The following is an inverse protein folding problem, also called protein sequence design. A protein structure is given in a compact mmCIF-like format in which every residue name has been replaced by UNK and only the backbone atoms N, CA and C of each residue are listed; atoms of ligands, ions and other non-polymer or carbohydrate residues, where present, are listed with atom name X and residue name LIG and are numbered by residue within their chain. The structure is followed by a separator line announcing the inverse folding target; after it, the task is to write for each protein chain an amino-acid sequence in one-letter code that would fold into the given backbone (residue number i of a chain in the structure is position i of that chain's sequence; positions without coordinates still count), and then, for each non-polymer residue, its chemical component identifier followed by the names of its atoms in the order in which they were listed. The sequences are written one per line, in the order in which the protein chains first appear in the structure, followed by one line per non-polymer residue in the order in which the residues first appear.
data_IF_237522845651
#
_entry.id   IF_237522845651
#
_cell.length_a   1.000
_cell.length_b   1.000
_cell.length_c   1.000
_cell.angle_alpha   90.00
_cell.angle_beta   90.00
_cell.angle_gamma   90.00
#
_symmetry.space_group_name_H-M   'P 1'
#
loop_
_entity.id
_entity.type
_entity.pdbx_description
1 polymer ?
#
# COMPACT_ATOMS: atom_id res chain seq x y z
N UNK A 1 -54.26 -26.23 -6.00
CA UNK A 1 -53.36 -26.41 -4.76
C UNK A 1 -52.25 -27.42 -5.13
N UNK A 2 -52.16 -28.87 -5.33
CA UNK A 2 -50.63 -29.12 -5.44
C UNK A 2 -49.48 -28.66 -6.10
N UNK A 3 -49.82 -27.78 -7.28
CA UNK A 3 -48.79 -27.08 -7.51
C UNK A 3 -48.59 -25.83 -6.61
N UNK A 4 -49.39 -25.17 -5.85
CA UNK A 4 -49.03 -24.02 -5.04
C UNK A 4 -48.96 -24.19 -4.04
N UNK A 5 -48.75 -25.55 -3.44
CA UNK A 5 -48.47 -26.17 -2.32
C UNK A 5 -46.42 -26.88 -2.69
N UNK A 6 -46.42 -27.42 -3.82
CA UNK A 6 -44.87 -27.55 -4.25
C UNK A 6 -44.32 -26.34 -3.99
N UNK A 7 -44.67 -25.32 -4.65
CA UNK A 7 -44.06 -23.47 -4.87
C UNK A 7 -43.32 -23.21 -3.65
N UNK A 8 -44.54 -22.86 -2.55
CA UNK A 8 -44.62 -23.08 -1.53
C UNK A 8 -42.84 -23.39 -0.27
N UNK A 9 -43.56 -24.69 -0.84
CA UNK A 9 -42.06 -25.39 -0.18
C UNK A 9 -41.07 -25.19 -0.75
N UNK A 10 -40.67 -25.27 -2.10
CA UNK A 10 -39.83 -25.40 -2.92
C UNK A 10 -39.38 -23.42 -2.52
N UNK A 11 -40.15 -22.53 -2.28
CA UNK A 11 -39.64 -21.20 -1.72
C UNK A 11 -38.87 -21.22 -0.44
N UNK A 12 -39.83 -22.07 0.63
CA UNK A 12 -39.41 -22.23 1.87
C UNK A 12 -37.53 -23.09 1.34
N UNK A 13 -37.58 -24.08 0.73
CA UNK A 13 -36.12 -24.48 0.92
C UNK A 13 -35.34 -23.58 0.50
N UNK A 14 -35.38 -22.61 -0.65
CA UNK A 14 -34.75 -21.51 -0.85
C UNK A 14 -34.22 -20.41 0.04
N UNK A 15 -35.46 -20.67 1.24
CA UNK A 15 -35.25 -19.30 2.09
C UNK A 15 -34.01 -19.85 3.43
N UNK A 16 -34.80 -20.92 3.56
CA UNK A 16 -33.70 -22.23 4.51
C UNK A 16 -32.29 -22.02 3.63
N UNK A 17 -31.78 -22.24 2.06
CA UNK A 17 -30.72 -22.70 1.95
C UNK A 17 -30.00 -20.90 1.77
N UNK A 18 -30.64 -19.94 1.93
CA UNK A 18 -30.09 -18.71 2.01
C UNK A 18 -29.49 -18.38 3.66
N UNK A 19 -30.41 -18.76 4.26
CA UNK A 19 -30.52 -18.99 5.94
C UNK A 19 -29.01 -19.62 5.95
N UNK A 20 -28.56 -20.59 5.61
CA UNK A 20 -27.55 -21.37 6.06
C UNK A 20 -26.68 -21.03 5.46
N UNK A 21 -26.82 -20.11 3.95
CA UNK A 21 -25.41 -19.78 3.25
C UNK A 21 -25.07 -18.49 4.12
N UNK A 22 -26.08 -17.81 4.36
CA UNK A 22 -25.67 -16.39 6.05
C UNK A 22 -24.87 -17.18 6.83
N UNK A 23 -25.30 -18.07 7.46
CA UNK A 23 -24.68 -18.72 8.93
C UNK A 23 -22.82 -19.34 8.50
N UNK A 24 -23.18 -19.84 7.25
CA UNK A 24 -21.84 -20.20 6.46
C UNK A 24 -20.71 -18.91 6.52
N UNK A 25 -21.45 -18.01 6.19
CA UNK A 25 -20.50 -17.02 5.36
C UNK A 25 -20.40 -15.89 7.22
N UNK A 26 -21.37 -15.96 8.14
CA UNK A 26 -20.52 -15.44 9.48
C UNK A 26 -19.71 -16.16 10.19
N UNK A 27 -19.75 -17.97 10.09
CA UNK A 27 -18.68 -18.66 10.28
C UNK A 27 -17.17 -18.27 10.04
N UNK A 28 -16.97 -18.31 8.60
CA UNK A 28 -16.13 -18.07 8.16
C UNK A 28 -15.54 -16.85 8.17
N UNK A 29 -16.05 -15.84 8.04
CA UNK A 29 -15.97 -14.48 9.34
C UNK A 29 -15.48 -14.56 10.19
N UNK A 30 -15.42 -15.70 10.90
CA UNK A 30 -14.43 -15.97 12.61
C UNK A 30 -13.00 -15.93 12.31
N UNK A 31 -12.51 -16.45 11.09
CA UNK A 31 -11.46 -17.07 10.83
C UNK A 31 -10.77 -15.89 10.20
N UNK A 32 -9.77 -14.69 10.21
CA UNK A 32 -9.31 -13.87 9.44
C UNK A 32 -7.68 -14.24 9.50
N UNK A 33 -7.67 -13.84 7.71
CA UNK A 33 -6.15 -14.26 7.00
C UNK A 33 -6.01 -13.00 6.58
N UNK A 34 -4.54 -13.43 6.43
CA UNK A 34 -3.85 -12.42 5.66
C UNK A 34 -4.21 -12.51 3.64
N UNK A 35 -4.05 -11.07 3.33
CA UNK A 35 -4.25 -11.71 1.47
C UNK A 35 -3.06 -11.61 1.44
N UNK A 36 -2.16 -11.34 1.61
CA UNK A 36 -0.73 -11.12 1.55
C UNK A 36 0.16 -11.82 2.26
N UNK A 37 1.54 -12.34 1.10
CA UNK A 37 2.76 -12.69 2.48
C UNK A 37 3.48 -11.07 2.44
N UNK A 38 4.01 -11.31 3.93
CA UNK A 38 4.66 -10.65 4.56
C UNK A 38 5.31 -10.80 6.29
N UNK A 39 5.18 -9.57 6.48
CA UNK A 39 6.09 -9.47 7.73
C UNK A 39 5.12 -8.74 9.04
N UNK A 40 4.81 -9.20 9.91
CA UNK A 40 3.61 -8.66 11.00
C UNK A 40 4.59 -7.10 11.25
N UNK A 41 4.06 -6.09 11.32
CA UNK A 41 4.63 -4.50 11.53
C UNK A 41 3.99 -4.62 13.35
N UNK A 42 3.04 -4.51 13.22
CA UNK A 42 2.30 -4.10 14.25
C UNK A 42 1.17 -5.12 14.65
N UNK A 43 0.83 -5.56 15.95
CA UNK A 43 -0.05 -6.23 16.15
C UNK A 43 -0.80 -5.24 16.92
N UNK A 44 -2.53 -5.39 16.57
CA UNK A 44 -2.97 -4.29 17.13
C UNK A 44 -4.18 -4.51 18.07
N UNK A 45 -4.57 -5.22 18.16
CA UNK A 45 -5.15 -6.47 19.18
C UNK A 45 -4.53 -7.31 19.70
N UNK A 46 -5.53 -7.77 20.81
CA UNK A 46 -4.77 -8.37 21.78
C UNK A 46 -6.04 -9.77 22.01
N UNK A 47 -5.23 -10.70 22.59
CA UNK A 47 -6.15 -12.15 22.79
C UNK A 47 -7.00 -11.94 23.43
N UNK A 48 -8.35 -12.37 24.18
CA UNK A 48 -9.06 -12.19 24.83
C UNK A 48 -10.11 -10.62 24.68
N UNK A 49 -9.25 -9.44 23.76
CA UNK A 49 -10.14 -8.23 23.46
C UNK A 49 -11.16 -8.63 22.03
N UNK A 50 -12.10 -7.19 22.75
CA UNK A 50 -13.47 -7.39 22.14
C UNK A 50 -13.28 -6.11 20.38
N UNK A 51 -13.10 -6.82 19.38
CA UNK A 51 -12.38 -6.42 17.91
C UNK A 51 -13.81 -5.34 17.33
N UNK A 52 -14.36 -4.44 17.31
CA UNK A 52 -15.36 -3.93 16.40
C UNK A 52 -15.14 -4.47 14.98
N UNK A 53 -16.62 -4.54 13.96
CA UNK A 53 -15.95 -4.87 12.79
C UNK A 53 -15.06 -3.54 11.94
N UNK A 54 -14.65 -3.63 11.41
CA UNK A 54 -13.81 -3.05 10.92
C UNK A 54 -12.26 -2.42 11.30
N UNK A 55 -12.31 -3.27 12.72
CA UNK A 55 -11.42 -2.83 13.34
C UNK A 55 -9.61 -3.50 13.20
N UNK A 56 -8.61 -2.87 12.98
CA UNK A 56 -7.62 -3.14 12.64
C UNK A 56 -6.46 -4.08 13.65
N UNK A 57 -6.80 -5.71 13.39
CA UNK A 57 -6.09 -6.53 14.22
C UNK A 57 -4.59 -6.42 13.74
N UNK A 58 -3.90 -6.95 12.56
CA UNK A 58 -2.58 -6.55 12.69
C UNK A 58 -2.06 -6.42 11.21
N UNK A 59 -1.13 -5.35 11.07
CA UNK A 59 -0.58 -4.55 9.83
C UNK A 59 0.79 -5.46 9.85
N UNK A 60 0.54 -6.05 8.49
CA UNK A 60 1.53 -6.90 7.48
C UNK A 60 1.81 -5.67 6.82
N UNK A 61 3.49 -6.29 6.17
CA UNK A 61 4.29 -5.47 5.05
C UNK A 61 4.58 -6.73 4.22
N UNK A 62 5.12 -6.13 2.90
CA UNK A 62 5.95 -7.22 2.03
C UNK A 62 7.39 -6.11 2.27
N UNK A 63 8.20 -7.02 2.84
CA UNK A 63 9.57 -6.27 2.66
C UNK A 63 10.48 -6.53 1.81
N UNK A 64 10.12 -7.67 0.87
CA UNK A 64 10.71 -8.10 -0.53
C UNK A 64 10.94 -6.91 -1.57
N UNK A 65 9.86 -6.46 -1.78
CA UNK A 65 9.13 -5.56 -2.86
C UNK A 65 8.97 -4.09 -1.92
N UNK A 66 10.39 -3.36 -1.31
CA UNK A 66 9.76 -1.99 -0.93
C UNK A 66 9.91 -0.98 -2.28
N UNK A 67 9.14 0.11 -1.91
CA UNK A 67 9.03 1.34 -2.82
C UNK A 67 9.62 2.52 -2.05
N UNK A 68 10.73 3.42 -2.89
CA UNK A 68 10.65 4.67 -2.42
C UNK A 68 9.83 5.89 -2.32
N UNK A 69 9.32 6.61 -1.64
CA UNK A 69 8.57 7.65 -1.75
C UNK A 69 9.41 8.96 -2.36
N UNK A 70 9.37 9.23 -3.16
CA UNK A 70 10.38 10.49 -3.40
C UNK A 70 9.32 11.82 -4.36
N UNK A 71 9.47 13.12 -4.27
CA UNK A 71 9.21 14.26 -4.61
C UNK A 71 10.38 14.94 -5.28
N UNK A 72 9.49 15.42 -6.82
CA UNK A 72 10.38 16.05 -7.69
C UNK A 72 9.58 17.26 -7.77
N UNK A 73 10.53 18.40 -8.30
CA UNK A 73 10.27 19.50 -8.40
C UNK A 73 9.52 19.57 -10.07
N UNK A 74 9.00 20.21 -10.01
CA UNK A 74 7.80 20.79 -11.28
C UNK A 74 8.48 20.87 -12.71
N UNK A 75 10.03 21.24 -12.72
CA UNK A 75 10.89 21.71 -13.83
C UNK A 75 11.76 20.54 -13.75
N UNK A 76 12.33 19.82 -13.33
CA UNK A 76 12.60 18.13 -13.31
C UNK A 76 11.71 17.42 -13.97
N UNK A 77 10.63 17.12 -13.96
CA UNK A 77 9.60 16.41 -14.45
C UNK A 77 9.87 15.91 -15.76
N UNK A 78 9.02 16.78 -16.80
CA UNK A 78 9.49 16.58 -17.78
C UNK A 78 10.66 15.80 -18.13
N UNK A 79 11.57 15.66 -17.18
CA UNK A 79 12.88 14.56 -17.51
C UNK A 79 12.83 13.13 -17.33
N UNK A 80 11.99 12.99 -16.22
CA UNK A 80 11.58 12.05 -15.66
C UNK A 80 10.75 11.27 -16.51
N UNK A 81 11.10 9.94 -16.72
CA UNK A 81 10.09 8.66 -17.42
C UNK A 81 9.88 7.33 -16.22
N UNK A 82 8.65 6.90 -16.78
CA UNK A 82 8.62 5.68 -16.05
C UNK A 82 9.83 4.80 -16.61
N UNK A 83 9.85 3.46 -15.66
CA UNK A 83 11.25 2.80 -15.73
C UNK A 83 12.49 3.33 -15.72
N UNK A 84 12.96 4.38 -15.52
CA UNK A 84 13.76 4.95 -15.33
C UNK A 84 14.74 4.30 -14.04
N UNK A 85 15.66 3.96 -14.65
CA UNK A 85 16.69 3.65 -13.46
C UNK A 85 16.99 4.73 -12.74
N UNK A 86 16.79 4.26 -11.23
CA UNK A 86 17.07 5.14 -9.89
C UNK A 86 18.09 4.59 -8.85
N UNK A 87 18.95 5.66 -8.32
CA UNK A 87 20.20 4.75 -7.72
C UNK A 87 19.52 5.05 -6.10
N UNK A 88 19.73 4.56 -5.01
CA UNK A 88 19.35 4.70 -3.87
C UNK A 88 19.94 4.62 -3.08
N UNK A 89 20.54 5.75 -2.30
CA UNK A 89 21.23 5.80 -0.92
C UNK A 89 20.22 5.81 0.00
N UNK A 90 20.84 4.97 1.62
CA UNK A 90 20.23 5.74 3.06
C UNK A 90 21.20 5.53 3.67
N UNK A 91 21.00 6.62 4.67
CA UNK A 91 22.09 7.35 5.48
C UNK A 91 22.35 6.06 6.49
N UNK A 92 21.75 4.88 6.71
CA UNK A 92 21.97 3.86 7.44
C UNK A 92 23.06 3.04 7.41
N UNK A 93 22.89 2.92 5.93
CA UNK A 93 24.49 2.24 5.01
C UNK A 93 24.86 3.05 4.05
N UNK A 94 25.72 3.93 4.71
CA UNK A 94 26.24 4.79 3.02
C UNK A 94 27.37 4.34 2.11
N UNK A 95 27.73 3.52 2.23
CA UNK A 95 28.79 2.30 1.34
C UNK A 95 27.61 2.22 0.58
N UNK A 96 26.64 1.32 0.78
CA UNK A 96 25.55 0.91 -0.32
C UNK A 96 25.23 1.66 -1.18
N UNK A 97 24.71 1.28 -2.33
CA UNK A 97 23.58 1.66 -3.64
C UNK A 97 22.89 0.58 -3.96
N UNK A 98 21.42 0.75 -3.35
CA UNK A 98 20.54 0.17 -4.00
C UNK A 98 20.01 0.13 -5.57
N UNK A 99 19.87 -0.48 -6.23
CA UNK A 99 19.03 0.28 -8.13
C UNK A 99 17.72 0.36 -7.74
N UNK A 100 16.79 0.93 -8.02
CA UNK A 100 15.50 0.51 -8.34
C UNK A 100 15.09 0.95 -9.77
N UNK A 101 13.62 1.49 -10.08
CA UNK A 101 12.95 2.10 -11.30
C UNK A 101 12.06 2.78 -10.68
N UNK A 102 11.43 3.64 -11.51
CA UNK A 102 10.53 4.71 -11.68
C UNK A 102 9.68 3.83 -11.72
N UNK A 103 8.07 3.64 -10.59
CA UNK A 103 7.29 2.85 -11.38
C UNK A 103 5.98 3.64 -11.39
N UNK A 104 5.92 4.82 -10.86
CA UNK A 104 4.76 5.83 -10.28
C UNK A 104 5.16 7.36 -10.47
N UNK A 105 4.64 7.56 -11.51
CA UNK A 105 4.44 9.42 -11.56
C UNK A 105 3.47 9.91 -11.22
N UNK A 106 3.28 10.76 -10.20
CA UNK A 106 1.87 11.54 -9.74
C UNK A 106 1.36 12.31 -10.88
N UNK A 107 0.24 12.57 -11.40
CA UNK A 107 -0.51 13.62 -12.40
C UNK A 107 -1.06 14.65 -11.37
N UNK A 108 -0.73 15.03 -9.63
CA UNK A 108 -1.43 15.78 -9.19
C UNK A 108 -0.24 15.97 -8.70
N UNK A 109 -0.08 17.56 -8.42
CA UNK A 109 0.90 18.19 -7.93
C UNK A 109 0.69 18.58 -6.48
N UNK A 110 2.03 17.90 -5.33
CA UNK A 110 1.60 18.32 -3.50
C UNK A 110 2.22 19.50 -3.41
N UNK A 111 1.93 20.06 -2.92
CA UNK A 111 2.31 21.75 -1.98
C UNK A 111 3.45 20.93 -0.93
N UNK A 112 4.53 21.39 -0.89
CA UNK A 112 6.17 21.13 -0.29
C UNK A 112 5.46 21.53 1.42
N UNK A 113 5.36 20.33 2.25
CA UNK A 113 4.52 21.31 3.86
C UNK A 113 6.14 21.60 4.42
N UNK A 114 6.19 23.01 4.47
CA UNK A 114 6.87 23.72 5.29
C UNK A 114 6.31 24.78 6.06
N UNK A 115 6.69 24.69 7.32
CA UNK A 115 6.01 26.06 8.14
C UNK A 115 7.88 27.09 7.64
N UNK A 116 7.11 28.20 7.04
CA UNK A 116 8.18 29.18 6.43
C UNK A 116 7.98 30.68 6.73
N UNK A 117 8.94 31.37 7.47
CA UNK A 117 8.67 32.71 7.85
C UNK A 117 8.62 34.11 6.87
N UNK A 118 9.30 33.60 5.91
CA UNK A 118 9.50 34.67 4.40
C UNK A 118 8.53 34.39 3.19
N UNK A 119 8.09 35.24 2.67
CA UNK A 119 6.94 35.34 1.89
C UNK A 119 7.53 34.62 0.05
N UNK A 120 8.68 34.65 0.26
CA UNK A 120 9.11 34.35 -1.11
C UNK A 120 9.43 32.52 -1.32
N UNK A 121 9.07 31.90 0.46
CA UNK A 121 9.20 30.30 0.03
C UNK A 121 8.32 29.46 0.03
N UNK A 122 6.92 30.14 -0.06
CA UNK A 122 5.49 29.61 -0.27
C UNK A 122 4.89 29.08 -1.84
N UNK A 123 5.32 27.88 -1.83
CA UNK A 123 4.55 26.77 -2.41
C UNK A 123 5.69 26.65 -3.81
N UNK A 124 6.41 25.77 -3.63
CA UNK A 124 7.22 24.84 -5.41
C UNK A 124 5.79 23.49 -5.34
N UNK A 125 5.70 23.49 -6.45
CA UNK A 125 4.76 22.56 -7.13
C UNK A 125 5.82 21.21 -6.83
N UNK A 126 5.58 20.31 -6.30
CA UNK A 126 6.16 18.78 -6.23
C UNK A 126 5.24 18.01 -6.66
N UNK A 127 6.15 16.93 -7.75
CA UNK A 127 5.49 15.64 -7.87
C UNK A 127 5.69 14.46 -6.96
N UNK A 128 5.11 13.15 -6.76
CA UNK A 128 5.01 12.30 -6.20
C UNK A 128 5.58 10.89 -7.03
N UNK A 129 6.78 10.63 -6.75
CA UNK A 129 7.18 9.62 -7.50
C UNK A 129 7.07 8.52 -6.13
N UNK A 130 6.96 7.15 -7.23
CA UNK A 130 7.57 6.17 -6.41
C UNK A 130 8.11 4.89 -7.21
N UNK A 131 9.55 4.75 -6.28
CA UNK A 131 10.69 4.10 -7.27
C UNK A 131 10.62 2.43 -6.68
N UNK A 132 10.27 1.45 -7.09
CA UNK A 132 10.47 0.15 -6.56
C UNK A 132 11.96 -0.41 -6.57
N UNK A 133 12.38 -1.02 -5.54
CA UNK A 133 13.55 -1.33 -4.79
C UNK A 133 13.69 -2.64 -5.14
N UNK A 134 14.23 -3.45 -4.97
CA UNK A 134 14.26 -4.99 -4.67
C UNK A 134 15.31 -5.34 -3.39
N UNK A 135 14.84 -5.70 -2.68
CA UNK A 135 15.30 -5.78 -1.40
C UNK A 135 15.29 -7.40 -0.47
N UNK A 136 16.38 -8.28 -1.71
CA UNK A 136 16.75 -9.54 -1.47
C UNK A 136 17.24 -9.86 0.08
N UNK A 137 18.13 -8.48 0.71
CA UNK A 137 18.53 -9.10 1.67
C UNK A 137 18.04 -8.88 3.29
N UNK A 138 16.54 -7.79 3.08
CA UNK A 138 15.83 -7.18 4.09
C UNK A 138 16.59 -6.15 4.89
N UNK A 139 17.50 -5.37 3.99
CA UNK A 139 18.36 -4.18 4.70
C UNK A 139 17.23 -2.99 5.03
N UNK A 140 16.30 -2.86 3.44
CA UNK A 140 15.79 -1.64 3.53
C UNK A 140 14.62 -1.93 4.65
N UNK A 141 13.91 -1.28 5.63
CA UNK A 141 13.06 -1.02 6.30
C UNK A 141 11.80 -0.20 5.99
N UNK A 142 10.60 -0.02 5.89
CA UNK A 142 9.40 1.20 6.04
C UNK A 142 9.97 2.23 7.43
N UNK A 143 9.83 3.18 6.56
CA UNK A 143 10.01 4.79 7.19
C UNK A 143 11.59 4.76 7.56
N UNK A 144 12.59 4.27 6.65
CA UNK A 144 14.35 5.19 6.33
C UNK A 144 14.22 5.89 5.18
N UNK A 145 14.96 6.92 6.51
CA UNK A 145 15.29 7.73 5.15
C UNK A 145 15.83 7.70 4.06
N UNK A 146 15.67 7.69 2.88
CA UNK A 146 16.68 7.36 1.46
C UNK A 146 16.68 8.56 0.49
N UNK A 147 17.52 8.93 -0.23
CA UNK A 147 17.61 9.56 -1.08
C UNK A 147 17.71 8.97 -2.72
N UNK A 148 17.31 9.17 -3.67
CA UNK A 148 17.12 8.99 -4.93
C UNK A 148 17.65 9.55 -5.86
N UNK A 149 19.49 8.99 -6.96
CA UNK A 149 19.57 9.51 -8.24
C UNK A 149 19.14 8.82 -9.24
N UNK A 150 18.09 9.61 -9.93
CA UNK A 150 17.58 9.56 -11.06
C UNK A 150 18.87 9.96 -12.18
N UNK A 151 19.05 8.38 -12.81
CA UNK A 151 20.06 8.60 -14.23
C UNK A 151 19.22 8.67 -15.58
N UNK A 152 19.14 10.16 -15.39
CA UNK A 152 19.00 10.90 -17.35
C UNK A 152 19.89 10.36 -18.07
N UNK A 153 19.79 9.48 -18.70
CA UNK A 153 20.59 9.16 -20.14
C UNK A 153 20.24 10.28 -21.10
N UNK A 154 21.19 11.36 -21.19
CA UNK A 154 21.40 12.14 -22.04
C UNK A 154 21.30 11.44 -23.67
N UNK A 155 20.77 12.40 -24.66
CA UNK A 155 20.45 11.75 -25.82
C UNK A 155 21.07 12.74 -26.62
#
# INVERSE_FOLDING_TARGET
MLRQDLEVQKAQIKEAEASLEVAKRQLEYSEVFAPVSGVVLVKSAEEGEYALPGATVVTIADLDHPWLKAYVDETDLGRVKLGQKVRIRTDTFPDKVYEGKVAFISSEAEFTPKQVQTQKERVKLVYRIKVDVENPKGELKPGMPADGEILISEK
#
